data_IF_728021293348
#
_entry.id   IF_728021293348
#
_cell.length_a   1.000
_cell.length_b   1.000
_cell.length_c   1.000
_cell.angle_alpha   90.00
_cell.angle_beta   90.00
_cell.angle_gamma   90.00
#
_symmetry.space_group_name_H-M   'P 1'
#
loop_
_entity.id
_entity.type
_entity.pdbx_description
1 polymer ?
#
# COMPACT_ATOMS: atom_id res chain seq x y z
N UNK A 1 -3.94 22.32 -19.57
CA UNK A 1 -4.11 20.99 -18.63
C UNK A 1 -3.19 20.63 -17.79
N UNK A 2 -3.89 20.66 -16.34
CA UNK A 2 -3.72 20.50 -15.19
C UNK A 2 -2.91 19.39 -14.62
N UNK A 3 -1.61 19.83 -14.57
CA UNK A 3 -0.82 18.54 -13.82
C UNK A 3 -1.39 17.49 -12.99
N UNK A 4 -1.74 16.46 -13.04
CA UNK A 4 -2.43 15.66 -11.77
C UNK A 4 -1.16 15.66 -11.20
N UNK A 5 -0.90 16.10 -10.37
CA UNK A 5 0.19 15.73 -9.37
C UNK A 5 -0.22 15.24 -8.02
N UNK A 6 0.05 13.86 -8.89
CA UNK A 6 -0.20 12.18 -7.59
C UNK A 6 0.73 12.50 -7.04
N UNK A 7 0.23 12.13 -5.80
CA UNK A 7 0.95 12.11 -4.59
C UNK A 7 1.61 10.50 -4.55
N UNK A 8 3.16 10.43 -3.88
CA UNK A 8 3.54 9.47 -3.79
C UNK A 8 4.05 8.74 -2.33
N UNK A 9 2.89 8.16 -1.65
CA UNK A 9 3.60 7.90 -0.36
C UNK A 9 4.84 6.67 -0.26
N UNK A 10 6.18 7.21 0.31
CA UNK A 10 6.91 5.59 -0.05
C UNK A 10 6.99 5.21 1.73
N UNK A 11 7.00 3.62 1.17
CA UNK A 11 7.05 2.92 2.43
C UNK A 11 8.54 2.28 2.63
N UNK A 12 8.73 3.00 3.55
CA UNK A 12 10.24 2.33 3.60
C UNK A 12 10.47 1.94 5.13
N UNK A 13 11.59 0.48 5.18
CA UNK A 13 11.88 -0.39 5.87
C UNK A 13 10.70 -1.25 6.65
N UNK A 14 10.18 -1.00 7.98
CA UNK A 14 8.86 -1.89 8.20
C UNK A 14 7.68 -1.59 8.41
N UNK A 15 6.51 -1.78 7.73
CA UNK A 15 5.01 -1.80 7.66
C UNK A 15 4.81 -2.61 8.86
N UNK A 16 3.65 -2.26 9.89
CA UNK A 16 2.99 -3.53 10.96
C UNK A 16 1.00 -2.49 11.01
N UNK A 17 0.88 -3.38 11.84
CA UNK A 17 -0.92 -2.93 12.31
C UNK A 17 -0.95 -1.83 12.54
N UNK A 18 0.11 -1.28 13.35
CA UNK A 18 0.24 0.65 14.39
C UNK A 18 0.76 1.38 13.40
N UNK A 19 0.69 0.98 11.84
CA UNK A 19 1.31 1.65 10.77
C UNK A 19 0.43 2.07 9.60
N UNK A 20 -0.90 1.28 9.92
CA UNK A 20 -1.97 1.34 9.07
C UNK A 20 -2.54 2.42 9.02
N UNK A 21 -3.08 2.90 10.13
CA UNK A 21 -3.73 3.98 10.68
C UNK A 21 -3.00 5.39 9.82
N UNK A 22 -1.82 5.60 9.84
CA UNK A 22 -1.50 6.49 9.96
C UNK A 22 -0.83 6.83 7.81
N UNK A 23 -0.38 5.61 7.46
CA UNK A 23 -0.80 5.92 6.16
C UNK A 23 -2.35 5.86 5.34
N UNK A 24 -3.10 5.48 6.06
CA UNK A 24 -4.55 5.64 5.91
C UNK A 24 -4.70 7.23 6.07
N UNK A 25 -4.17 7.69 6.82
CA UNK A 25 -4.89 9.07 7.02
C UNK A 25 -3.97 9.95 5.48
N UNK A 26 -2.84 9.85 5.69
CA UNK A 26 -2.13 10.39 4.33
C UNK A 26 -2.59 10.07 3.46
N UNK A 27 -3.06 9.16 3.03
CA UNK A 27 -3.83 9.04 1.46
C UNK A 27 -4.70 9.57 1.55
N UNK A 28 -6.01 9.58 2.85
CA UNK A 28 -7.22 10.23 2.85
C UNK A 28 -6.83 12.16 2.58
N UNK A 29 -5.76 12.44 3.15
CA UNK A 29 -5.43 14.02 3.07
C UNK A 29 -5.12 14.32 1.47
N UNK A 30 -4.53 13.19 0.91
CA UNK A 30 -4.34 12.98 -0.57
C UNK A 30 -5.67 13.75 -1.70
N UNK A 31 -5.45 15.02 -2.00
CA UNK A 31 -6.90 15.41 -2.85
C UNK A 31 -6.58 14.73 -4.11
N UNK A 32 -5.19 14.17 -4.33
CA UNK A 32 -4.96 13.73 -5.87
C UNK A 32 -4.96 12.24 -5.65
N UNK A 33 -4.48 11.50 -7.38
CA UNK A 33 -4.32 10.55 -7.21
C UNK A 33 -3.43 9.92 -6.00
N UNK A 34 -3.41 8.53 -5.34
CA UNK A 34 -2.09 8.40 -4.80
C UNK A 34 -1.72 6.83 -5.25
N UNK A 35 0.10 6.95 -5.31
CA UNK A 35 0.86 5.99 -5.54
C UNK A 35 1.30 5.38 -4.03
N UNK A 36 1.35 4.05 -3.97
CA UNK A 36 2.16 3.74 -2.25
C UNK A 36 3.39 3.01 -2.85
N UNK A 37 4.57 3.14 -2.93
CA UNK A 37 5.72 3.01 -3.18
C UNK A 37 6.43 2.08 -2.31
N UNK A 38 6.77 0.72 -2.76
CA UNK A 38 7.53 -0.26 -1.83
C UNK A 38 8.98 -0.35 -1.64
N UNK A 39 8.95 0.36 -2.85
CA UNK A 39 10.75 0.36 -2.85
C UNK A 39 11.72 -0.44 -1.75
N UNK A 40 11.58 0.17 -1.22
CA UNK A 40 12.74 0.47 0.10
C UNK A 40 11.80 -0.63 1.50
N UNK A 41 10.54 -1.27 1.41
CA UNK A 41 10.12 -1.67 2.11
C UNK A 41 10.50 -3.13 2.11
N UNK A 42 10.83 -3.66 3.23
CA UNK A 42 12.24 -5.10 3.84
C UNK A 42 10.74 -5.87 4.76
N UNK A 43 10.20 -5.57 5.48
CA UNK A 43 9.73 -6.33 5.99
C UNK A 43 7.59 -5.75 6.27
N UNK A 44 6.75 -6.91 5.99
CA UNK A 44 5.21 -6.62 6.42
C UNK A 44 4.92 -7.70 7.46
N UNK A 45 3.83 -7.29 8.25
CA UNK A 45 2.96 -8.57 8.77
C UNK A 45 1.71 -8.86 7.89
N UNK A 46 0.91 -9.26 8.44
CA UNK A 46 -0.47 -10.21 7.64
C UNK A 46 -1.36 -8.73 7.96
N UNK A 47 -1.17 -7.73 8.82
CA UNK A 47 -2.33 -6.42 8.93
C UNK A 47 -1.95 -5.67 7.40
N UNK A 48 -0.85 -5.05 7.96
CA UNK A 48 0.14 -4.05 6.63
C UNK A 48 -0.61 -5.17 4.99
N UNK A 49 0.09 -6.11 5.08
CA UNK A 49 -0.27 -6.90 4.16
C UNK A 49 -1.82 -6.64 3.55
N UNK A 50 -3.15 -7.23 4.52
CA UNK A 50 -4.15 -7.28 4.09
C UNK A 50 -4.44 -5.54 3.85
N UNK A 51 -3.94 -4.66 4.46
CA UNK A 51 -3.96 -3.13 3.62
C UNK A 51 -3.53 -2.76 2.53
N UNK A 52 -1.99 -3.88 2.25
CA UNK A 52 -2.13 -3.26 1.06
C UNK A 52 -2.81 -3.86 -0.24
N UNK A 53 -3.12 -5.28 0.34
CA UNK A 53 -4.30 -5.80 -0.39
C UNK A 53 -5.59 -5.03 -0.71
N UNK A 54 -5.96 -4.25 0.26
CA UNK A 54 -7.39 -3.53 0.27
C UNK A 54 -7.02 -2.03 -0.43
N UNK A 55 -5.76 -1.51 -0.30
CA UNK A 55 -5.33 -0.41 -1.53
C UNK A 55 -5.64 -1.01 -2.64
N UNK A 56 -5.31 -1.96 -3.22
CA UNK A 56 -5.16 -2.09 -4.52
C UNK A 56 -6.85 -2.53 -5.29
N UNK A 57 -7.46 -2.85 -3.92
CA UNK A 57 -8.95 -3.27 -4.05
C UNK A 57 -9.40 -1.81 -4.52
N UNK A 58 -9.25 -1.27 -4.11
CA UNK A 58 -10.01 0.59 -4.21
C UNK A 58 -9.24 1.11 -5.17
N UNK A 59 -8.54 0.53 -6.33
CA UNK A 59 -7.90 1.34 -7.48
C UNK A 59 -6.46 2.26 -6.81
N UNK A 60 -5.60 2.09 -5.53
CA UNK A 60 -4.60 2.93 -5.19
C UNK A 60 -3.97 2.03 -5.88
N UNK A 61 -2.89 3.20 -6.68
CA UNK A 61 -1.50 2.03 -7.37
C UNK A 61 -0.21 1.82 -6.51
N UNK A 62 0.13 0.52 -6.62
CA UNK A 62 1.03 0.34 -5.82
C UNK A 62 2.32 0.02 -6.59
N UNK A 63 3.39 0.90 -6.44
CA UNK A 63 4.83 1.11 -7.35
C UNK A 63 5.78 -0.02 -6.71
N UNK A 64 6.65 -0.50 -7.57
CA UNK A 64 7.64 -1.18 -6.81
C UNK A 64 7.43 -2.14 -5.60
N UNK A 65 7.01 -2.60 -6.56
CA UNK A 65 6.08 -4.02 -5.34
C UNK A 65 7.38 -5.31 -5.05
N UNK A 66 7.80 -5.54 -3.85
CA UNK A 66 8.72 -6.29 -3.93
C UNK A 66 7.72 -7.82 -3.85
N UNK A 67 8.43 -9.38 -4.69
CA UNK A 67 7.61 -10.35 -5.00
C UNK A 67 7.23 -10.78 -3.87
N UNK A 68 7.54 -10.90 -2.94
CA UNK A 68 7.43 -11.64 -1.42
C UNK A 68 6.03 -11.00 -1.05
N UNK A 69 5.64 -9.78 -0.86
CA UNK A 69 4.52 -8.85 -0.88
C UNK A 69 3.76 -9.32 -1.57
N UNK A 70 3.64 -9.25 -3.02
CA UNK A 70 2.66 -9.80 -4.27
C UNK A 70 1.83 -11.27 -3.71
N UNK A 71 2.89 -12.06 -3.35
CA UNK A 71 2.43 -13.62 -2.90
C UNK A 71 1.58 -13.42 -1.54
N UNK A 72 2.31 -12.55 -0.73
CA UNK A 72 1.63 -12.46 0.46
C UNK A 72 -0.10 -11.99 0.02
N UNK A 73 -0.19 -11.12 -0.51
CA UNK A 73 -1.62 -10.40 -1.08
C UNK A 73 -2.11 -11.28 -1.55
N UNK A 74 -2.08 -12.45 -2.48
CA UNK A 74 -2.03 -12.88 -3.56
C UNK A 74 -3.03 -14.25 -2.50
N UNK A 75 -2.21 -14.80 -1.56
CA UNK A 75 -2.21 -16.00 -0.48
C UNK A 75 -3.39 -15.56 0.40
N UNK A 76 -3.53 -14.16 0.87
CA UNK A 76 -4.65 -13.64 2.02
C UNK A 76 -5.62 -13.44 0.99
N UNK A 77 -5.92 -13.06 -0.10
CA UNK A 77 -7.06 -13.22 -1.19
C UNK A 77 -7.82 -14.58 -1.11
N UNK A 78 -7.25 -15.41 -0.96
CA UNK A 78 -7.29 -17.14 -1.44
C UNK A 78 -8.35 -17.37 -0.06
N UNK A 79 -7.94 -16.86 1.50
CA UNK A 79 -8.29 -17.03 2.55
C UNK A 79 -9.80 -16.07 3.18
N UNK A 80 -10.29 -15.13 1.93
CA UNK A 80 -11.11 -14.46 2.59
C UNK A 80 -12.79 -15.43 1.54
N UNK A 81 -12.47 -16.14 0.99
CA UNK A 81 -13.38 -17.27 0.15
C UNK A 81 -13.70 -18.39 0.64
#
# INVERSE_FOLDING_TARGET
MSDEHGTTIRLIGRMQAQHVEEVTTQIGASGARVVLDLEELSLVDIDAVRFLGACRARGISIAHCPPYINDWIAKERGRDT
#
